data_IF_686281229971
#
_entry.id   IF_686281229971
#
_cell.length_a   1.000
_cell.length_b   1.000
_cell.length_c   1.000
_cell.angle_alpha   90.00
_cell.angle_beta   90.00
_cell.angle_gamma   90.00
#
_symmetry.space_group_name_H-M   'P 1'
#
loop_
_entity.id
_entity.type
_entity.pdbx_description
1 polymer ?
#
# COMPACT_ATOMS: atom_id res chain seq x y z
N UNK A 1 -11.47 -14.53 -25.12
CA UNK A 1 -10.78 -13.27 -25.71
C UNK A 1 -10.82 -12.52 -23.49
N UNK A 2 -11.97 -11.95 -23.29
CA UNK A 2 -12.16 -11.22 -21.83
C UNK A 2 -11.51 -12.25 -21.21
N UNK A 3 -11.83 -13.58 -20.93
CA UNK A 3 -11.68 -14.45 -19.71
C UNK A 3 -10.08 -14.81 -19.70
N UNK A 4 -9.65 -14.75 -21.15
CA UNK A 4 -7.59 -15.17 -21.28
C UNK A 4 -6.81 -13.97 -20.46
N UNK A 5 -7.56 -12.51 -20.46
CA UNK A 5 -6.65 -11.19 -20.74
C UNK A 5 -7.04 -11.31 -18.82
N UNK A 6 -8.04 -11.60 -17.83
CA UNK A 6 -8.07 -11.60 -16.70
C UNK A 6 -7.30 -13.19 -16.10
N UNK A 7 -7.13 -13.84 -16.28
CA UNK A 7 -6.24 -14.90 -16.32
C UNK A 7 -4.95 -14.30 -16.72
N UNK A 8 -4.10 -13.62 -17.40
CA UNK A 8 -2.90 -13.16 -17.65
C UNK A 8 -2.88 -12.20 -16.53
N UNK A 9 -3.74 -11.13 -15.87
CA UNK A 9 -3.70 -10.33 -14.87
C UNK A 9 -3.21 -11.01 -13.91
N UNK A 10 -3.50 -11.82 -13.17
CA UNK A 10 -3.37 -12.89 -12.07
C UNK A 10 -2.18 -13.58 -11.98
N UNK A 11 -1.69 -14.19 -13.51
CA UNK A 11 -0.18 -14.70 -13.65
C UNK A 11 0.98 -13.44 -13.59
N UNK A 12 0.49 -12.55 -13.67
CA UNK A 12 1.57 -10.74 -14.03
C UNK A 12 1.50 -10.71 -12.42
N UNK A 13 0.42 -10.53 -11.74
CA UNK A 13 0.15 -9.93 -10.26
C UNK A 13 1.22 -10.88 -9.41
N UNK A 14 0.74 -12.29 -9.88
CA UNK A 14 1.72 -13.26 -9.11
C UNK A 14 3.27 -13.15 -8.97
N UNK A 15 3.58 -12.60 -10.51
CA UNK A 15 5.13 -12.58 -11.24
C UNK A 15 5.93 -11.37 -10.26
N UNK A 16 5.31 -10.45 -10.20
CA UNK A 16 5.32 -9.19 -9.67
C UNK A 16 5.79 -9.20 -8.38
N UNK A 17 4.89 -10.00 -7.57
CA UNK A 17 5.41 -9.74 -5.88
C UNK A 17 6.79 -11.32 -6.04
N UNK A 18 6.96 -12.26 -6.77
CA UNK A 18 7.80 -13.62 -7.04
C UNK A 18 9.11 -12.54 -7.02
N UNK A 19 9.15 -11.44 -8.19
CA UNK A 19 10.09 -10.62 -8.50
C UNK A 19 10.67 -9.80 -6.99
N UNK A 20 9.75 -9.41 -7.11
CA UNK A 20 9.76 -8.69 -5.46
C UNK A 20 10.59 -9.02 -4.24
N UNK A 21 10.17 -10.37 -4.08
CA UNK A 21 10.51 -10.90 -3.14
C UNK A 21 11.58 -11.27 -3.03
N UNK A 22 12.14 -11.56 -4.60
CA UNK A 22 13.64 -12.29 -5.36
C UNK A 22 14.52 -11.06 -5.20
N UNK A 23 14.47 -9.95 -5.40
CA UNK A 23 15.41 -8.33 -5.12
C UNK A 23 15.40 -8.56 -3.94
N UNK A 24 14.17 -8.39 -3.43
CA UNK A 24 14.75 -8.17 -1.64
C UNK A 24 15.56 -9.22 -1.37
N UNK A 25 15.39 -10.41 -1.16
CA UNK A 25 16.29 -11.79 -0.61
C UNK A 25 17.48 -10.98 -1.59
N UNK A 26 17.43 -11.08 -2.33
CA UNK A 26 19.28 -10.58 -3.23
C UNK A 26 19.86 -9.76 -2.43
N UNK A 27 19.13 -8.36 -2.30
CA UNK A 27 19.50 -7.08 -1.63
C UNK A 27 20.05 -7.47 -0.29
N UNK A 28 19.36 -8.07 0.82
CA UNK A 28 19.42 -8.71 1.79
C UNK A 28 20.71 -9.70 2.32
N UNK A 29 21.30 -9.92 1.03
CA UNK A 29 22.59 -10.80 1.06
C UNK A 29 24.07 -10.08 0.81
N UNK A 30 23.52 -8.68 0.58
CA UNK A 30 24.84 -7.96 0.30
C UNK A 30 25.42 -7.89 1.44
N UNK A 31 26.74 -7.17 1.36
CA UNK A 31 27.50 -6.38 2.99
C UNK A 31 27.12 -5.26 2.78
N UNK A 32 26.76 -4.87 4.32
CA UNK A 32 25.93 -3.71 4.90
C UNK A 32 27.08 -2.76 4.68
N UNK A 33 28.38 -3.02 4.47
CA UNK A 33 29.72 -1.89 4.58
C UNK A 33 30.58 -1.64 5.93
N UNK A 34 31.03 -0.72 5.95
CA UNK A 34 31.72 -0.57 7.50
C UNK A 34 30.71 -0.11 8.18
N UNK A 35 31.05 0.09 9.82
CA UNK A 35 30.34 0.41 10.79
C UNK A 35 29.86 1.63 10.92
N UNK A 36 30.43 2.51 10.46
CA UNK A 36 29.59 4.27 10.01
C UNK A 36 28.56 3.92 8.75
N UNK A 37 28.62 3.55 8.05
CA UNK A 37 27.98 3.37 7.04
C UNK A 37 26.54 2.72 7.45
N UNK A 38 26.57 1.46 8.74
CA UNK A 38 25.57 0.41 8.84
C UNK A 38 25.05 1.88 10.28
N UNK A 39 25.63 2.51 11.09
CA UNK A 39 25.33 3.72 11.91
C UNK A 39 24.44 4.82 11.25
N UNK A 40 24.82 5.32 10.07
CA UNK A 40 23.90 5.93 8.80
C UNK A 40 22.70 5.16 8.43
N UNK A 41 22.56 4.12 8.11
CA UNK A 41 21.48 3.28 7.69
C UNK A 41 20.40 3.39 8.58
N UNK A 42 20.89 2.82 10.24
CA UNK A 42 20.24 2.37 11.36
C UNK A 42 19.32 3.84 11.41
N UNK A 43 20.15 5.17 11.60
CA UNK A 43 19.40 6.80 11.88
C UNK A 43 18.60 6.85 10.35
N UNK A 44 19.07 6.41 9.68
CA UNK A 44 17.93 6.91 8.26
C UNK A 44 16.70 5.79 8.56
N UNK A 45 16.84 4.68 8.76
CA UNK A 45 15.80 3.86 8.61
C UNK A 45 14.63 4.08 9.92
N UNK A 46 15.33 4.68 10.93
CA UNK A 46 14.50 5.08 12.20
C UNK A 46 13.70 6.15 11.37
N UNK A 47 14.37 7.08 11.13
CA UNK A 47 13.47 8.67 10.87
C UNK A 47 12.54 8.60 9.38
N UNK A 48 12.92 7.17 8.67
CA UNK A 48 11.70 6.71 7.76
C UNK A 48 10.43 6.26 8.25
N UNK A 49 10.47 5.21 9.18
CA UNK A 49 10.05 4.80 9.57
C UNK A 49 8.97 5.63 11.02
N UNK A 50 9.34 6.70 11.43
CA UNK A 50 8.72 7.66 11.96
C UNK A 50 8.36 8.99 11.38
N UNK A 51 8.84 8.67 10.28
CA UNK A 51 7.73 9.96 9.27
C UNK A 51 6.55 9.21 8.53
N UNK A 52 7.07 7.93 8.15
CA UNK A 52 5.57 7.19 7.45
C UNK A 52 4.64 6.67 8.74
N UNK A 53 4.96 6.31 9.88
CA UNK A 53 3.55 6.09 10.55
C UNK A 53 3.31 7.63 11.13
N UNK A 54 3.85 8.72 11.19
CA UNK A 54 3.00 9.68 11.25
C UNK A 54 1.83 10.05 10.23
N UNK A 55 2.76 9.54 8.46
CA UNK A 55 1.63 10.19 7.25
C UNK A 55 1.03 9.42 7.51
N UNK A 56 1.02 7.92 7.80
CA UNK A 56 -0.34 6.83 7.49
C UNK A 56 -1.28 7.05 8.45
N UNK A 57 -1.03 8.04 9.68
CA UNK A 57 -1.93 8.33 10.76
C UNK A 57 -2.90 8.57 9.88
N UNK A 58 -2.04 10.40 9.35
CA UNK A 58 -2.95 11.39 8.48
C UNK A 58 -3.46 10.65 7.73
N UNK A 59 -3.33 10.00 6.48
CA UNK A 59 -3.86 9.22 5.28
C UNK A 59 -4.88 8.29 5.89
N UNK A 60 -4.78 7.84 7.64
CA UNK A 60 -6.08 6.75 7.26
C UNK A 60 -7.38 7.30 8.12
N UNK A 61 -6.82 8.55 8.77
CA UNK A 61 -7.53 9.62 9.24
C UNK A 61 -8.82 10.51 8.43
N UNK A 62 -7.95 10.53 7.05
CA UNK A 62 -8.67 11.25 5.91
C UNK A 62 -9.23 10.32 5.41
N UNK A 63 -9.35 9.10 4.97
CA UNK A 63 -9.68 7.77 4.09
C UNK A 63 -10.55 7.51 5.18
N UNK A 64 -11.06 7.03 6.51
CA UNK A 64 -12.08 7.22 6.90
C UNK A 64 -13.08 8.48 7.00
N UNK A 65 -12.55 9.62 7.12
CA UNK A 65 -13.72 10.83 7.08
C UNK A 65 -14.34 10.60 5.40
N UNK A 66 -13.28 10.17 4.55
CA UNK A 66 -13.87 10.13 3.12
C UNK A 66 -14.78 8.94 3.38
N UNK A 67 -14.52 7.83 3.30
CA UNK A 67 -15.67 6.60 3.40
C UNK A 67 -16.56 6.86 4.22
N UNK A 68 -17.00 7.72 5.56
CA UNK A 68 -17.96 8.37 6.23
C UNK A 68 -18.81 9.20 5.58
N UNK A 69 -18.18 9.99 4.77
CA UNK A 69 -18.85 11.03 3.71
C UNK A 69 -19.30 10.50 2.60
N UNK A 70 -19.14 9.50 1.77
CA UNK A 70 -19.66 8.58 0.82
C UNK A 70 -20.35 7.96 1.52
N UNK A 71 -20.43 7.20 2.47
CA UNK A 71 -21.45 6.54 3.23
C UNK A 71 -22.66 7.06 3.60
N UNK A 72 -22.55 8.38 3.70
CA UNK A 72 -23.70 9.58 4.52
C UNK A 72 -24.46 9.91 2.81
N UNK A 73 -23.40 10.25 1.94
CA UNK A 73 -23.99 10.81 0.76
C UNK A 73 -24.97 9.55 0.04
N UNK A 74 -24.52 8.24 0.16
CA UNK A 74 -25.59 6.66 -0.10
C UNK A 74 -26.64 6.16 1.02
N UNK A 75 -26.35 7.34 1.90
CA UNK A 75 -27.94 7.40 2.96
C UNK A 75 -29.00 8.50 2.62
N UNK A 76 -28.18 9.92 1.72
CA UNK A 76 -29.31 10.52 1.36
C UNK A 76 -29.89 10.53 -0.05
N UNK A 77 -28.88 9.92 -0.93
CA UNK A 77 -29.41 10.12 -2.38
C UNK A 77 -29.59 8.50 -3.30
N UNK A 78 -28.32 7.81 -3.23
CA UNK A 78 -28.31 6.60 -3.78
C UNK A 78 -27.31 5.82 -3.27
N UNK A 79 -28.33 4.59 -3.07
CA UNK A 79 -27.43 3.34 -2.82
C UNK A 79 -25.53 3.15 -3.38
N UNK A 80 -26.01 3.97 -4.47
CA UNK A 80 -24.61 3.47 -5.54
C UNK A 80 -22.91 4.04 -5.32
N UNK A 81 -23.22 4.50 -3.63
CA UNK A 81 -22.69 5.37 -3.77
C UNK A 81 -21.71 4.35 -2.19
N UNK A 82 -22.30 3.82 -1.63
CA UNK A 82 -21.67 2.61 -0.76
C UNK A 82 -21.04 2.01 -1.40
N UNK A 83 -20.96 1.51 -2.98
CA UNK A 83 -19.97 0.59 -3.49
C UNK A 83 -19.08 1.37 -3.72
N UNK A 84 -19.33 2.92 -4.15
CA UNK A 84 -17.97 3.76 -4.24
C UNK A 84 -17.34 4.11 -2.82
N UNK A 85 -17.55 4.21 -1.59
CA UNK A 85 -16.97 4.13 -0.33
C UNK A 85 -16.25 3.07 -0.11
N UNK A 86 -17.11 1.37 -0.56
CA UNK A 86 -16.20 0.33 -0.20
C UNK A 86 -14.71 0.33 -1.22
N UNK A 87 -14.99 0.15 -2.66
CA UNK A 87 -14.00 0.49 -3.55
C UNK A 87 -12.90 1.71 -3.29
N UNK A 88 -13.28 3.18 -2.65
CA UNK A 88 -12.41 3.56 -2.51
C UNK A 88 -11.34 3.05 -1.12
N UNK A 89 -12.54 2.61 0.17
CA UNK A 89 -11.29 2.14 1.11
C UNK A 89 -10.36 1.20 0.56
N UNK A 90 -10.70 0.13 -0.13
CA UNK A 90 -10.29 -1.27 -0.72
C UNK A 90 -8.68 -0.48 -1.63
N UNK A 91 -9.14 0.30 -2.07
CA UNK A 91 -7.78 1.24 -2.59
C UNK A 91 -7.16 1.74 -2.03
N UNK A 92 -7.72 2.15 -0.88
CA UNK A 92 -6.64 3.49 -0.11
C UNK A 92 -5.96 2.19 0.92
N UNK A 93 -6.61 1.16 1.54
CA UNK A 93 -5.65 0.14 2.03
C UNK A 93 -4.89 -0.46 1.72
N UNK A 94 -4.83 -0.80 0.35
CA UNK A 94 -3.70 -1.48 -0.85
C UNK A 94 -2.74 -0.58 -1.11
N UNK A 95 -3.51 0.55 -1.29
CA UNK A 95 -1.99 1.51 -1.12
C UNK A 95 -1.28 1.70 0.03
N UNK A 96 -1.58 1.92 1.18
CA UNK A 96 -1.06 1.50 2.64
C UNK A 96 0.15 0.45 2.85
N UNK A 97 -0.36 -0.78 2.46
CA UNK A 97 0.33 -1.89 2.49
C UNK A 97 1.82 -1.81 1.68
#
# INVERSE_FOLDING_TARGET
MQTDLVMLSFILGLFSIAASVFLYLRIMKLDEGNEKMREIAEAIRIGAFAYLKRQSIYVAVFTVAIVILFSAIGFLFDTVWYAIAGAFFVGAFSSAL
#
